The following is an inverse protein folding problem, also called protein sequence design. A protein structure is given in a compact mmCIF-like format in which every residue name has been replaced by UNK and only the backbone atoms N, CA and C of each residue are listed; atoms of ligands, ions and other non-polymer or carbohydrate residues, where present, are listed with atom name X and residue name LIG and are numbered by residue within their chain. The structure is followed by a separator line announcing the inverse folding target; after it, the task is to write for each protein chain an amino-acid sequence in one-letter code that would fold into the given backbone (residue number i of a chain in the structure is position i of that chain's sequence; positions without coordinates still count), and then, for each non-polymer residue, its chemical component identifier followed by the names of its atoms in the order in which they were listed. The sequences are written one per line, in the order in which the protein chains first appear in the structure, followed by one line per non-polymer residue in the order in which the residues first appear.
data_IF_699769319480
#
_entry.id   IF_699769319480
#
_cell.length_a   1.000
_cell.length_b   1.000
_cell.length_c   1.000
_cell.angle_alpha   90.00
_cell.angle_beta   90.00
_cell.angle_gamma   90.00
#
_symmetry.space_group_name_H-M   'P 1'
#
loop_
_entity.id
_entity.type
_entity.pdbx_description
1 polymer ?
#
# COMPACT_ATOMS: atom_id res chain seq x y z
N UNK A 1 15.96 -9.56 -11.14
CA UNK A 1 16.33 -11.14 -11.06
C UNK A 1 17.60 -10.91 -11.78
N UNK A 2 18.14 -10.37 -13.25
CA UNK A 2 19.26 -10.57 -13.88
C UNK A 2 20.40 -10.21 -12.76
N UNK A 3 20.42 -9.15 -12.18
CA UNK A 3 21.41 -8.86 -11.05
C UNK A 3 22.21 -10.18 -10.36
N UNK A 4 21.13 -11.17 -10.05
CA UNK A 4 21.87 -12.02 -9.15
C UNK A 4 22.65 -12.88 -9.97
N UNK A 5 23.38 -13.51 -11.53
CA UNK A 5 23.94 -13.74 -11.83
C UNK A 5 25.56 -13.24 -11.39
N UNK A 6 25.69 -11.76 -12.24
CA UNK A 6 26.75 -11.59 -11.68
C UNK A 6 26.97 -11.11 -9.85
N UNK A 7 25.86 -10.83 -8.99
CA UNK A 7 26.06 -11.10 -8.07
C UNK A 7 26.59 -12.38 -7.31
N UNK A 8 26.37 -13.29 -7.88
CA UNK A 8 26.41 -15.03 -7.55
C UNK A 8 28.11 -14.91 -7.73
N UNK A 9 28.45 -14.77 -9.08
CA UNK A 9 29.74 -14.60 -9.05
C UNK A 9 30.89 -14.20 -8.56
N UNK A 10 30.51 -12.47 -7.98
CA UNK A 10 31.34 -12.01 -7.14
C UNK A 10 31.26 -12.69 -6.14
N UNK A 11 30.13 -12.83 -5.72
CA UNK A 11 29.85 -13.99 -4.16
C UNK A 11 31.41 -14.92 -3.77
N UNK A 12 30.90 -15.68 -4.88
CA UNK A 12 32.02 -17.06 -5.38
C UNK A 12 33.61 -16.10 -5.38
N UNK A 13 33.87 -15.35 -5.84
CA UNK A 13 35.08 -14.74 -6.18
C UNK A 13 35.37 -14.22 -4.94
N UNK A 14 34.92 -13.26 -4.10
CA UNK A 14 35.17 -12.75 -2.90
C UNK A 14 35.22 -13.16 -1.46
N UNK A 15 34.71 -14.67 -1.32
CA UNK A 15 33.62 -15.53 -0.79
C UNK A 15 33.13 -14.71 0.85
N UNK A 16 32.05 -13.59 -0.31
CA UNK A 16 31.33 -12.99 0.68
C UNK A 16 29.64 -13.76 0.50
N UNK A 17 28.74 -13.69 1.32
CA UNK A 17 27.30 -13.90 1.03
C UNK A 17 26.96 -12.82 0.64
N UNK A 18 25.35 -13.45 0.37
CA UNK A 18 24.44 -12.88 -0.76
C UNK A 18 23.52 -12.69 0.03
N UNK A 19 22.74 -11.16 0.78
CA UNK A 19 21.40 -11.62 0.72
C UNK A 19 20.73 -10.93 -0.26
N UNK A 20 19.66 -11.43 -0.37
CA UNK A 20 18.02 -10.86 -1.61
C UNK A 20 16.97 -10.12 -0.98
N UNK A 21 17.42 -9.06 -1.48
CA UNK A 21 15.74 -7.79 -0.91
C UNK A 21 15.33 -8.24 -1.80
N UNK A 22 14.05 -8.31 -1.62
CA UNK A 22 12.76 -8.71 -2.34
C UNK A 22 11.38 -7.66 -2.38
N UNK A 23 11.62 -7.41 -3.01
CA UNK A 23 10.45 -5.83 -3.08
C UNK A 23 9.09 -6.63 -3.91
N UNK A 24 9.28 -7.40 -4.96
CA UNK A 24 8.20 -7.56 -5.73
C UNK A 24 8.68 -9.04 -6.18
N UNK A 25 7.75 -10.03 -6.13
CA UNK A 25 7.90 -11.45 -6.73
C UNK A 25 7.94 -11.86 -8.05
N UNK A 26 8.85 -11.82 -9.04
CA UNK A 26 9.07 -11.96 -10.35
C UNK A 26 9.34 -13.38 -10.41
N UNK A 27 8.93 -14.07 -11.89
CA UNK A 27 8.06 -13.51 -12.89
C UNK A 27 6.58 -13.60 -12.20
N UNK A 28 5.68 -13.96 -11.00
CA UNK A 28 4.04 -13.75 -10.27
C UNK A 28 3.56 -13.07 -10.75
N UNK A 29 4.30 -11.60 -10.19
CA UNK A 29 3.53 -10.73 -10.35
C UNK A 29 3.45 -9.95 -11.44
N UNK A 30 4.57 -10.34 -12.86
CA UNK A 30 4.72 -9.56 -14.02
C UNK A 30 3.81 -10.56 -14.98
N UNK A 31 3.53 -12.18 -14.58
CA UNK A 31 2.78 -12.77 -15.34
C UNK A 31 0.81 -12.61 -14.99
N UNK A 32 0.84 -12.49 -13.60
CA UNK A 32 -0.58 -12.01 -12.95
C UNK A 32 -1.21 -10.75 -13.91
N UNK A 33 -0.44 -9.90 -14.10
CA UNK A 33 -1.07 -8.59 -14.96
C UNK A 33 -1.18 -8.83 -16.19
N UNK A 34 -0.97 -10.07 -16.49
CA UNK A 34 -0.57 -9.95 -18.12
C UNK A 34 0.73 -9.52 -18.52
N UNK A 35 1.25 -8.58 -18.07
CA UNK A 35 3.15 -8.22 -18.93
C UNK A 35 3.92 -9.06 -19.52
N UNK A 36 3.49 -10.43 -18.78
CA UNK A 36 4.53 -11.45 -19.41
C UNK A 36 3.81 -12.88 -19.52
N UNK A 37 3.45 -12.93 -20.82
CA UNK A 37 2.70 -14.27 -21.70
C UNK A 37 3.32 -14.84 -22.12
N UNK A 38 4.88 -14.93 -22.54
CA UNK A 38 5.37 -15.65 -23.14
C UNK A 38 5.93 -16.75 -22.55
N UNK A 39 5.60 -18.00 -22.31
CA UNK A 39 5.76 -19.15 -21.76
C UNK A 39 7.11 -20.11 -21.72
N UNK A 40 7.85 -19.39 -22.90
CA UNK A 40 9.93 -19.51 -22.69
C UNK A 40 10.40 -18.52 -21.89
N UNK A 41 9.80 -17.17 -21.79
CA UNK A 41 10.22 -16.39 -21.19
C UNK A 41 10.04 -16.51 -19.88
N UNK A 42 8.76 -17.28 -19.27
CA UNK A 42 8.31 -16.84 -17.98
C UNK A 42 9.18 -18.40 -17.40
N UNK A 43 9.56 -19.37 -18.09
CA UNK A 43 10.57 -20.73 -17.85
C UNK A 43 12.09 -19.96 -17.15
N UNK A 44 12.36 -19.11 -18.54
CA UNK A 44 13.72 -18.32 -18.25
C UNK A 44 13.82 -17.67 -16.52
N UNK A 45 12.89 -16.76 -16.68
CA UNK A 45 12.42 -15.78 -15.82
C UNK A 45 12.61 -16.94 -14.33
N UNK A 46 11.65 -17.82 -14.40
CA UNK A 46 11.39 -19.01 -12.74
C UNK A 46 12.37 -19.54 -12.59
N UNK A 47 13.40 -19.56 -13.77
CA UNK A 47 15.04 -20.59 -13.72
C UNK A 47 16.33 -19.82 -12.94
N UNK A 48 16.05 -18.34 -13.53
CA UNK A 48 16.58 -17.08 -12.52
C UNK A 48 16.48 -17.07 -11.44
N UNK A 49 15.01 -16.64 -10.70
CA UNK A 49 14.14 -16.95 -9.35
C UNK A 49 14.66 -18.02 -8.83
N UNK A 50 14.92 -19.10 -9.30
CA UNK A 50 15.26 -20.46 -8.18
C UNK A 50 16.57 -20.28 -8.32
N UNK A 51 17.49 -20.14 -8.84
CA UNK A 51 18.94 -19.80 -8.80
C UNK A 51 19.43 -18.77 -8.00
N UNK A 52 18.47 -17.57 -7.75
CA UNK A 52 18.76 -16.38 -6.82
C UNK A 52 18.40 -16.94 -5.41
N UNK A 53 17.15 -17.52 -5.17
CA UNK A 53 17.06 -17.90 -3.88
C UNK A 53 18.07 -19.41 -3.44
N UNK A 54 18.43 -20.54 -4.20
CA UNK A 54 19.40 -21.25 -3.73
C UNK A 54 20.88 -20.46 -3.47
N UNK A 55 21.31 -19.68 -4.21
CA UNK A 55 21.96 -18.70 -4.25
C UNK A 55 22.34 -17.70 -2.78
N UNK A 56 21.24 -17.31 -2.34
CA UNK A 56 21.37 -16.29 -1.31
C UNK A 56 21.70 -16.91 -0.25
N UNK A 57 22.35 -16.51 0.75
CA UNK A 57 22.42 -17.08 1.87
C UNK A 57 20.68 -16.58 2.95
N UNK A 58 20.64 -15.18 3.22
CA UNK A 58 19.64 -14.94 3.36
C UNK A 58 18.69 -14.06 2.51
N UNK A 59 17.32 -14.04 2.41
CA UNK A 59 16.29 -13.16 1.60
C UNK A 59 15.76 -12.71 2.47
N UNK A 60 15.45 -11.09 2.35
CA UNK A 60 14.71 -10.37 3.03
C UNK A 60 13.53 -10.10 2.01
N UNK A 61 12.55 -10.23 2.69
CA UNK A 61 10.83 -9.82 1.96
C UNK A 61 10.05 -9.13 2.86
N UNK A 62 9.31 -8.13 2.28
CA UNK A 62 8.39 -7.02 3.00
C UNK A 62 7.51 -7.09 3.49
N UNK A 63 6.63 -8.39 3.47
CA UNK A 63 5.46 -8.92 4.20
C UNK A 63 5.01 -10.17 4.63
N UNK A 64 4.19 -11.17 5.11
CA UNK A 64 4.03 -12.21 5.05
C UNK A 64 3.54 -13.14 3.98
N UNK A 65 2.86 -12.38 2.92
CA UNK A 65 2.30 -13.14 1.88
C UNK A 65 3.64 -13.44 0.79
N UNK A 66 4.90 -12.18 1.07
CA UNK A 66 5.99 -13.32 0.23
C UNK A 66 6.78 -14.61 1.29
N UNK A 67 6.60 -14.09 1.80
CA UNK A 67 6.80 -15.60 2.74
C UNK A 67 5.95 -16.90 2.72
N UNK A 68 4.80 -16.66 2.85
CA UNK A 68 3.99 -17.87 1.98
C UNK A 68 4.49 -18.31 1.06
N UNK A 69 4.63 -17.15 0.28
CA UNK A 69 4.74 -17.25 -1.88
C UNK A 69 6.33 -18.19 -1.76
N UNK A 70 6.90 -17.60 -1.40
CA UNK A 70 8.68 -18.76 -1.09
C UNK A 70 8.63 -19.73 -0.77
N UNK A 71 7.28 -20.49 0.39
CA UNK A 71 6.98 -21.57 0.96
C UNK A 71 6.71 -22.68 0.36
N UNK A 72 5.82 -21.95 -0.55
CA UNK A 72 5.51 -22.83 -1.71
C UNK A 72 6.49 -23.11 -3.19
N UNK A 73 7.50 -22.31 -3.12
CA UNK A 73 8.35 -22.62 -3.77
C UNK A 73 9.80 -23.24 -3.37
N UNK A 74 9.30 -24.13 -2.33
CA UNK A 74 10.29 -25.02 -1.28
C UNK A 74 11.67 -23.69 -1.37
N UNK A 75 11.49 -22.89 -0.99
CA UNK A 75 12.81 -22.16 0.00
C UNK A 75 12.45 -22.32 1.19
N UNK A 76 13.84 -22.87 1.67
CA UNK A 76 13.88 -22.95 3.43
C UNK A 76 13.46 -22.02 4.08
N UNK A 77 12.26 -21.88 5.15
CA UNK A 77 12.25 -21.21 5.99
C UNK A 77 13.35 -20.36 7.13
N UNK A 78 14.33 -21.08 7.16
CA UNK A 78 15.44 -20.34 8.00
C UNK A 78 16.25 -19.66 7.25
N UNK A 79 16.34 -19.27 5.70
CA UNK A 79 16.34 -18.39 4.83
C UNK A 79 16.00 -16.86 4.83
N UNK A 80 14.55 -16.96 4.80
CA UNK A 80 13.53 -16.23 4.59
C UNK A 80 13.23 -15.59 6.10
N UNK A 81 13.50 -13.90 5.76
CA UNK A 81 13.45 -12.86 7.20
C UNK A 81 12.36 -11.83 6.84
N UNK A 82 11.66 -11.31 7.70
CA UNK A 82 10.41 -10.71 7.47
C UNK A 82 10.94 -9.68 7.62
N UNK A 83 11.06 -8.20 6.56
CA UNK A 83 11.74 -6.97 6.97
C UNK A 83 11.00 -5.83 6.29
N UNK A 84 9.76 -5.33 7.02
CA UNK A 84 8.71 -4.65 6.38
C UNK A 84 9.20 -3.45 5.51
N UNK A 85 8.91 -2.80 4.73
CA UNK A 85 9.54 -1.26 4.06
C UNK A 85 9.11 -0.59 5.11
N UNK A 86 10.16 0.47 5.32
CA UNK A 86 10.08 1.81 6.60
C UNK A 86 9.26 2.77 6.04
N UNK A 87 8.63 3.81 7.33
CA UNK A 87 8.08 5.22 6.72
C UNK A 87 8.84 5.94 7.49
N UNK A 88 9.18 7.31 7.40
CA UNK A 88 9.77 7.99 7.93
C UNK A 88 8.70 8.85 8.97
N UNK A 89 8.56 8.40 10.10
CA UNK A 89 7.67 7.99 11.19
C UNK A 89 7.49 9.97 11.74
N UNK A 90 8.49 10.59 11.67
CA UNK A 90 9.13 12.10 11.87
C UNK A 90 8.63 13.12 11.01
N UNK A 91 8.71 12.22 9.71
CA UNK A 91 8.00 13.37 8.52
C UNK A 91 6.44 13.51 8.59
N UNK A 92 6.38 12.31 8.63
CA UNK A 92 4.82 11.44 8.41
C UNK A 92 3.93 11.16 10.08
N UNK A 93 3.25 12.36 10.54
CA UNK A 93 2.63 12.31 12.01
C UNK A 93 1.56 12.72 11.60
N UNK A 94 0.51 12.66 13.04
CA UNK A 94 -0.62 13.12 12.57
C UNK A 94 -0.35 14.77 12.85
N UNK A 95 -1.16 15.52 12.15
CA UNK A 95 -1.31 16.93 12.22
C UNK A 95 -2.92 17.57 12.56
N UNK A 96 -3.23 18.22 13.04
CA UNK A 96 -4.33 19.48 13.28
C UNK A 96 -5.27 19.15 12.16
N UNK A 97 -6.27 19.37 11.70
CA UNK A 97 -7.51 19.42 10.53
C UNK A 97 -7.08 20.61 10.23
N UNK A 98 -7.50 21.42 11.88
CA UNK A 98 -7.53 23.13 11.89
C UNK A 98 -6.50 23.85 11.23
N UNK A 99 -7.01 24.95 10.34
CA UNK A 99 -5.84 25.62 10.16
C UNK A 99 -4.92 24.70 8.90
N UNK A 100 -5.95 24.16 8.21
CA UNK A 100 -5.24 23.08 7.57
C UNK A 100 -4.96 23.68 5.59
N UNK A 101 -3.66 23.96 5.29
CA UNK A 101 -3.61 24.93 4.35
C UNK A 101 -4.51 24.00 3.13
N UNK A 102 -4.46 22.46 2.82
CA UNK A 102 -4.58 21.78 1.99
C UNK A 102 -6.42 21.87 1.94
N UNK A 103 -7.27 21.72 3.41
CA UNK A 103 -8.11 22.45 3.24
C UNK A 103 -9.03 23.74 2.60
N UNK A 104 -8.02 24.41 2.99
CA UNK A 104 -8.53 25.73 2.08
C UNK A 104 -8.18 25.68 0.73
N UNK A 105 -7.01 25.55 0.37
CA UNK A 105 -7.10 25.74 -0.81
C UNK A 105 -7.95 25.12 -1.99
N UNK A 106 -8.41 23.58 -1.27
CA UNK A 106 -9.28 23.02 -1.66
C UNK A 106 -10.81 22.74 -1.59
N UNK A 107 -11.50 24.05 -0.85
CA UNK A 107 -12.67 24.11 0.08
C UNK A 107 -13.09 23.03 0.74
N UNK A 108 -12.42 22.39 1.67
CA UNK A 108 -12.56 21.54 2.29
C UNK A 108 -13.24 21.42 3.66
N UNK A 109 -12.66 22.91 4.15
CA UNK A 109 -13.69 22.89 5.15
C UNK A 109 -15.32 22.57 5.73
N UNK A 110 -15.16 22.31 6.78
CA UNK A 110 -16.25 21.76 7.21
C UNK A 110 -16.54 20.38 6.72
N UNK A 111 -16.26 19.64 5.61
CA UNK A 111 -15.64 18.04 4.99
C UNK A 111 -15.28 17.30 5.61
N UNK A 112 -16.06 15.95 5.66
CA UNK A 112 -15.76 14.77 6.13
C UNK A 112 -14.67 14.24 4.64
N UNK A 113 -13.63 14.26 4.50
CA UNK A 113 -12.83 13.95 4.00
C UNK A 113 -12.66 12.76 3.67
N UNK A 114 -12.56 11.67 2.55
CA UNK A 114 -12.13 10.31 2.20
C UNK A 114 -10.95 10.97 1.24
N UNK A 115 -9.56 10.61 1.50
CA UNK A 115 -8.36 11.05 0.81
C UNK A 115 -8.07 9.32 -0.27
N UNK A 116 -7.85 9.07 -1.05
CA UNK A 116 -7.59 8.09 -2.28
C UNK A 116 -6.14 9.03 -2.75
N UNK A 117 -5.15 8.93 -2.43
CA UNK A 117 -3.26 9.74 -3.15
C UNK A 117 -2.53 8.20 -3.22
N UNK A 118 -1.94 8.48 -4.74
CA UNK A 118 -0.89 7.74 -5.07
C UNK A 118 -0.95 7.27 -6.45
N UNK A 119 -0.75 6.23 -6.99
CA UNK A 119 -0.39 5.76 -8.31
C UNK A 119 -2.09 5.11 -8.60
N UNK A 120 -2.01 5.10 -9.99
CA UNK A 120 -3.51 4.84 -10.49
C UNK A 120 -3.34 3.64 -11.49
N UNK A 121 -3.26 2.50 -10.92
CA UNK A 121 -2.44 1.70 -11.79
C UNK A 121 -3.75 0.97 -12.13
N UNK A 122 -3.84 -0.03 -13.25
CA UNK A 122 -5.00 -1.13 -13.38
C UNK A 122 -4.98 -2.34 -12.65
N UNK A 123 -4.75 -2.32 -11.30
CA UNK A 123 -4.95 -3.12 -9.51
C UNK A 123 -5.41 -2.10 -8.95
N UNK A 124 -6.24 -0.45 -9.15
CA UNK A 124 -6.79 0.09 -8.26
C UNK A 124 -8.12 0.46 -8.77
N UNK A 125 -9.25 -0.15 -8.84
CA UNK A 125 -10.26 0.24 -9.13
C UNK A 125 -11.33 1.36 -8.69
N UNK A 126 -10.64 2.58 -9.03
CA UNK A 126 -10.85 3.56 -8.43
C UNK A 126 -12.42 3.92 -8.98
N UNK A 127 -12.99 4.06 -10.23
CA UNK A 127 -14.15 3.90 -10.57
C UNK A 127 -15.33 3.85 -9.05
N UNK A 128 -14.96 2.38 -8.55
CA UNK A 128 -15.88 1.92 -7.83
C UNK A 128 -15.02 2.57 -6.59
N UNK A 129 -14.90 4.07 -6.59
CA UNK A 129 -14.64 4.85 -5.15
C UNK A 129 -15.48 5.60 -5.67
N UNK A 130 -15.77 6.40 -6.98
CA UNK A 130 -16.85 7.13 -7.31
C UNK A 130 -18.21 6.98 -7.64
N UNK A 131 -18.59 5.36 -7.53
CA UNK A 131 -19.41 4.54 -7.51
C UNK A 131 -20.27 4.86 -6.17
N UNK A 132 -19.40 4.62 -5.07
CA UNK A 132 -19.71 4.40 -3.54
C UNK A 132 -19.77 6.20 -3.49
N UNK A 133 -19.13 6.82 -4.23
CA UNK A 133 -19.45 8.30 -3.47
C UNK A 133 -20.64 8.92 -3.91
N UNK A 134 -21.25 8.44 -5.11
CA UNK A 134 -22.83 8.45 -5.64
C UNK A 134 -24.13 8.05 -4.41
N UNK A 135 -24.06 6.79 -4.25
CA UNK A 135 -24.62 6.17 -3.07
C UNK A 135 -24.08 7.47 -1.72
N UNK A 136 -23.36 8.32 -1.67
CA UNK A 136 -23.26 9.28 -0.59
C UNK A 136 -23.64 10.71 -1.02
N UNK A 137 -23.76 11.07 -2.23
CA UNK A 137 -24.20 12.56 -2.73
C UNK A 137 -25.51 13.30 -2.34
N UNK A 138 -26.18 12.90 -1.73
CA UNK A 138 -27.32 13.52 -0.67
C UNK A 138 -26.71 13.68 0.80
N UNK A 139 -25.31 13.49 1.18
CA UNK A 139 -24.80 14.14 2.26
C UNK A 139 -23.93 15.06 1.97
N UNK A 140 -24.03 16.18 2.15
CA UNK A 140 -22.95 17.50 1.80
C UNK A 140 -21.68 17.47 1.97
N UNK A 141 -21.32 17.27 3.49
CA UNK A 141 -20.32 17.01 4.21
C UNK A 141 -19.57 16.05 3.87
N UNK A 142 -20.10 14.93 3.31
CA UNK A 142 -19.17 14.17 2.89
C UNK A 142 -18.33 14.38 0.92
N UNK A 143 -16.91 14.55 1.44
CA UNK A 143 -16.03 14.45 0.23
C UNK A 143 -15.31 13.43 -0.20
N UNK A 144 -15.30 13.16 -1.14
CA UNK A 144 -14.06 11.80 -1.45
C UNK A 144 -13.34 12.76 -2.60
N UNK A 145 -12.16 12.90 -2.12
CA UNK A 145 -11.04 13.41 -2.59
C UNK A 145 -9.64 12.17 -3.22
N UNK A 146 -9.21 12.70 -4.59
CA UNK A 146 -8.97 11.31 -5.60
C UNK A 146 -7.53 12.45 -5.96
N UNK A 147 -5.96 11.89 -5.49
CA UNK A 147 -5.08 12.68 -6.17
C UNK A 147 -4.35 11.71 -6.89
N UNK A 148 -3.98 12.19 -7.66
CA UNK A 148 -3.03 11.06 -8.91
C UNK A 148 -2.32 11.72 -10.20
N UNK A 149 -2.03 10.92 -10.85
CA UNK A 149 -1.36 11.39 -12.10
C UNK A 149 -2.13 12.24 -13.34
N UNK A 150 -1.87 13.29 -14.36
CA UNK A 150 -2.72 13.79 -15.10
C UNK A 150 -3.76 12.78 -15.86
N UNK A 151 -3.18 11.97 -16.66
CA UNK A 151 -3.46 11.17 -17.34
C UNK A 151 -4.72 10.05 -17.02
N UNK A 152 -4.29 9.33 -15.60
CA UNK A 152 -5.17 8.69 -15.08
C UNK A 152 -6.82 10.05 -14.64
N UNK A 153 -6.37 10.80 -14.11
CA UNK A 153 -6.93 11.63 -13.67
C UNK A 153 -8.23 12.00 -14.79
N UNK A 154 -7.87 12.52 -16.11
CA UNK A 154 -9.04 12.38 -17.53
C UNK A 154 -9.21 11.78 -17.49
N UNK A 155 -9.35 10.42 -17.18
CA UNK A 155 -10.23 9.48 -17.56
C UNK A 155 -11.07 9.27 -16.50
N UNK A 156 -10.65 9.54 -15.09
CA UNK A 156 -11.96 9.58 -14.27
C UNK A 156 -12.37 10.62 -13.96
N UNK A 157 -12.68 11.85 -14.83
CA UNK A 157 -12.96 12.87 -14.64
C UNK A 157 -14.01 12.68 -15.33
N UNK A 158 -13.71 12.10 -16.56
CA UNK A 158 -15.28 11.74 -17.73
C UNK A 158 -16.11 10.48 -17.15
N UNK A 159 -15.53 9.59 -16.20
CA UNK A 159 -16.33 8.70 -15.43
C UNK A 159 -17.19 9.13 -14.25
N UNK A 160 -16.34 10.48 -13.33
CA UNK A 160 -17.35 11.04 -12.23
C UNK A 160 -18.15 11.84 -13.30
N UNK A 161 -18.33 12.42 -14.31
CA UNK A 161 -19.02 12.86 -15.08
C UNK A 161 -20.79 12.61 -15.53
N UNK A 162 -19.94 11.09 -15.94
CA UNK A 162 -21.04 10.37 -16.21
C UNK A 162 -21.67 10.01 -15.22
N UNK A 163 -21.18 9.55 -14.23
CA UNK A 163 -22.04 8.88 -13.04
C UNK A 163 -22.90 10.22 -12.33
N UNK A 164 -22.50 11.40 -12.13
CA UNK A 164 -23.04 12.36 -11.59
C UNK A 164 -22.15 12.80 -10.32
N UNK A 165 -21.19 12.22 -10.05
CA UNK A 165 -20.60 12.17 -8.59
C UNK A 165 -20.16 13.55 -8.22
N UNK A 166 -20.76 14.74 -7.89
CA UNK A 166 -20.42 16.05 -7.39
C UNK A 166 -19.85 16.22 -6.83
N UNK A 167 -19.66 14.72 -5.40
CA UNK A 167 -18.86 14.86 -4.32
C UNK A 167 -17.46 14.46 -4.29
N UNK A 168 -16.91 14.43 -5.48
CA UNK A 168 -15.52 13.91 -6.27
C UNK A 168 -14.64 15.29 -6.70
N UNK A 169 -13.69 15.23 -5.93
CA UNK A 169 -12.71 16.07 -6.17
C UNK A 169 -11.33 15.69 -6.84
N UNK A 170 -10.86 15.60 -7.78
CA UNK A 170 -9.60 15.27 -8.89
C UNK A 170 -8.49 16.27 -8.49
N UNK A 171 -7.68 15.42 -8.25
CA UNK A 171 -6.42 16.88 -7.87
C UNK A 171 -5.17 16.14 -8.23
N UNK A 172 -4.14 17.05 -9.17
CA UNK A 172 -3.02 16.79 -9.43
C UNK A 172 -1.84 15.66 -7.62
N UNK A 173 -0.70 15.27 -8.26
CA UNK A 173 -0.12 14.81 -7.21
C UNK A 173 0.50 16.21 -6.66
N UNK A 174 0.45 16.18 -5.32
CA UNK A 174 1.35 17.37 -4.49
C UNK A 174 2.84 17.11 -4.36
N UNK A 175 3.71 18.32 -4.65
CA UNK A 175 4.86 18.11 -3.96
C UNK A 175 5.21 17.16 -2.69
N UNK A 176 6.53 16.71 -2.44
CA UNK A 176 6.60 16.06 -1.18
C UNK A 176 6.32 16.54 0.10
N UNK A 177 6.72 17.31 0.09
CA UNK A 177 6.66 18.67 1.08
C UNK A 177 4.81 18.86 1.89
N UNK A 178 4.42 18.58 0.75
CA UNK A 178 2.94 19.34 1.29
C UNK A 178 2.40 17.70 1.41
N UNK A 179 3.07 16.33 1.26
CA UNK A 179 2.47 15.41 2.17
C UNK A 179 1.89 14.77 3.36
N UNK A 180 2.23 15.43 3.82
CA UNK A 180 2.00 15.66 5.71
C UNK A 180 0.59 16.12 5.73
N UNK A 181 0.64 17.43 5.22
CA UNK A 181 -0.50 18.02 5.68
C UNK A 181 -1.77 17.88 4.55
N UNK A 182 -1.54 17.42 3.46
CA UNK A 182 -1.96 16.75 2.64
C UNK A 182 -3.66 15.02 3.10
N UNK A 183 -1.79 14.70 4.14
CA UNK A 183 -2.71 13.64 4.73
C UNK A 183 -3.48 13.82 6.10
N UNK A 184 -2.80 15.12 6.33
CA UNK A 184 -3.93 15.26 7.72
C UNK A 184 -5.12 16.22 7.63
N UNK A 185 -5.26 16.31 6.30
CA UNK A 185 -6.64 16.88 5.84
C UNK A 185 -7.51 16.18 5.42
N UNK A 186 -7.22 14.39 5.16
CA UNK A 186 -8.52 13.52 5.12
C UNK A 186 -8.85 12.69 6.99
N UNK A 187 -10.22 12.76 6.64
CA UNK A 187 -10.90 12.06 7.84
C UNK A 187 -10.49 10.54 7.75
N UNK A 188 -10.30 9.70 6.47
CA UNK A 188 -10.21 8.41 6.09
C UNK A 188 -9.16 8.32 5.22
N UNK A 189 -8.39 7.33 4.73
CA UNK A 189 -7.62 7.44 4.39
C UNK A 189 -7.76 6.11 3.07
N UNK A 190 -7.99 5.93 1.86
CA UNK A 190 -8.31 5.05 1.06
C UNK A 190 -7.26 4.17 0.20
N UNK A 191 -7.50 2.70 0.64
CA UNK A 191 -6.45 1.76 -0.22
C UNK A 191 -7.44 0.85 -0.98
N UNK A 192 -7.42 0.34 -2.10
CA UNK A 192 -7.88 -0.23 -3.32
C UNK A 192 -7.46 -0.92 -3.83
N UNK A 193 -7.39 -2.02 -4.19
CA UNK A 193 -7.42 -2.99 -5.09
C UNK A 193 -8.35 -4.31 -5.28
N UNK A 194 -8.37 -4.58 -6.72
CA UNK A 194 -9.06 -5.37 -7.48
C UNK A 194 -9.07 -6.48 -6.75
N UNK A 195 -10.10 -7.35 -6.78
CA UNK A 195 -10.51 -8.81 -6.42
C UNK A 195 -9.31 -10.05 -6.57
N UNK A 196 -9.16 -9.62 -8.14
CA UNK A 196 -8.23 -10.60 -8.55
C UNK A 196 -6.72 -10.25 -8.36
N UNK A 197 -6.29 -8.91 -7.66
CA UNK A 197 -4.69 -9.10 -7.13
C UNK A 197 -4.31 -9.95 -6.90
N UNK A 198 -3.09 -10.25 -7.20
CA UNK A 198 -2.47 -11.34 -6.77
C UNK A 198 -2.20 -10.94 -4.59
N UNK A 199 -1.98 -12.20 -3.94
CA UNK A 199 -2.86 -12.28 -2.41
C UNK A 199 -1.45 -11.97 -1.86
N UNK A 200 -0.39 -11.79 -1.97
CA UNK A 200 0.90 -11.26 -2.00
C UNK A 200 1.58 -9.58 -1.78
N UNK A 201 0.24 -9.00 -2.64
CA UNK A 201 0.60 -7.65 -3.10
C UNK A 201 0.83 -6.84 -1.87
N UNK A 202 1.52 -5.74 -0.96
CA UNK A 202 1.21 -4.87 -0.29
C UNK A 202 1.73 -3.78 -0.88
N UNK A 203 0.62 -2.95 -0.71
CA UNK A 203 0.72 -1.33 -1.35
C UNK A 203 1.53 -0.87 -0.14
N UNK A 204 2.42 0.02 -0.28
CA UNK A 204 2.94 1.26 0.07
C UNK A 204 2.42 2.10 0.74
N UNK A 205 1.33 2.29 0.58
CA UNK A 205 0.74 3.76 1.02
C UNK A 205 0.02 2.85 2.32
N UNK A 206 -0.15 2.15 2.79
CA UNK A 206 -0.69 1.33 4.04
C UNK A 206 0.49 1.84 4.96
N UNK A 207 1.61 2.03 5.17
CA UNK A 207 2.46 2.62 6.28
C UNK A 207 2.51 3.70 6.01
N UNK A 208 2.48 4.52 5.25
CA UNK A 208 1.96 6.00 5.44
C UNK A 208 0.61 6.67 6.06
N UNK A 209 -0.02 5.79 5.10
CA UNK A 209 -1.47 6.18 6.12
C UNK A 209 -1.48 5.97 7.41
N UNK A 210 -1.21 4.66 7.67
CA UNK A 210 -0.93 4.52 9.50
C UNK A 210 -0.06 5.61 9.93
N UNK A 211 1.16 5.49 9.59
CA UNK A 211 1.66 6.80 10.36
C UNK A 211 1.16 8.16 10.11
N UNK A 212 0.48 8.26 9.18
CA UNK A 212 -0.91 9.88 9.45
C UNK A 212 -1.46 9.61 10.72
N UNK A 213 -1.67 8.54 11.19
CA UNK A 213 -2.63 8.52 12.49
C UNK A 213 -3.99 8.62 11.58
N UNK A 214 -4.83 8.26 10.46
CA UNK A 214 -5.89 8.30 10.11
C UNK A 214 -6.65 7.17 9.74
N UNK A 215 -7.88 6.90 10.32
CA UNK A 215 -8.51 5.54 9.86
C UNK A 215 -8.19 5.45 8.23
N UNK A 216 -7.97 3.85 8.62
CA UNK A 216 -8.33 3.33 7.08
C UNK A 216 -9.24 2.45 6.55
N UNK A 217 -9.85 2.60 5.14
CA UNK A 217 -10.84 1.43 4.65
C UNK A 217 -9.75 1.16 3.21
N UNK A 218 -9.91 0.00 3.52
CA UNK A 218 -9.07 -1.01 2.23
C UNK A 218 -10.40 -1.97 2.00
N UNK A 219 -10.54 -1.65 0.43
CA UNK A 219 -11.60 -2.61 -0.46
C UNK A 219 -10.10 -3.04 -1.27
N UNK A 220 -10.09 -4.42 -0.57
CA UNK A 220 -8.68 -5.30 -0.80
C UNK A 220 -9.64 -6.75 -0.55
N UNK A 221 -8.91 -7.71 -1.08
CA UNK A 221 -9.18 -9.22 -0.93
C UNK A 221 -8.79 -9.60 0.12
N UNK A 222 -9.82 -10.12 1.36
CA UNK A 222 -9.80 -10.25 2.62
C UNK A 222 -8.77 -11.27 2.58
N UNK A 223 -8.27 -11.96 2.16
CA UNK A 223 -7.45 -12.96 2.60
C UNK A 223 -6.20 -13.03 1.79
N UNK A 224 -6.14 -11.40 1.26
CA UNK A 224 -4.67 -10.95 1.05
C UNK A 224 -3.75 -10.56 2.24
N UNK A 225 -2.60 -9.99 1.40
CA UNK A 225 -1.34 -9.38 2.22
C UNK A 225 -2.00 -7.98 3.01
N UNK A 226 -2.42 -7.05 2.23
CA UNK A 226 -2.99 -5.34 2.57
C UNK A 226 -4.14 -5.83 4.00
N UNK A 227 -5.10 -6.45 3.23
CA UNK A 227 -6.18 -7.08 4.57
C UNK A 227 -5.76 -6.88 5.96
N UNK A 228 -4.60 -8.22 5.79
CA UNK A 228 -3.75 -9.04 7.40
C UNK A 228 -3.12 -7.61 7.88
N UNK A 229 -2.28 -6.83 6.95
CA UNK A 229 -1.94 -5.40 7.58
C UNK A 229 -2.94 -4.93 8.39
N UNK A 230 -3.82 -4.12 7.79
CA UNK A 230 -5.27 -3.76 7.89
C UNK A 230 -5.62 -3.97 9.09
N UNK A 231 -6.23 -5.48 9.61
CA UNK A 231 -6.28 -6.35 10.77
C UNK A 231 -5.32 -5.85 11.78
N UNK A 232 -3.95 -6.31 11.67
CA UNK A 232 -2.92 -6.46 12.34
C UNK A 232 -2.89 -5.00 13.48
N UNK A 233 -2.90 -4.37 12.28
CA UNK A 233 -2.58 -2.62 13.24
C UNK A 233 -3.70 -2.14 13.79
N UNK A 234 -4.88 -3.10 13.08
CA UNK A 234 -6.21 -2.39 13.85
C UNK A 234 -6.35 -0.92 13.49
N UNK A 235 -5.79 -0.45 12.38
CA UNK A 235 -5.62 1.16 11.92
C UNK A 235 -6.59 1.62 10.57
N UNK A 236 -8.19 0.29 10.70
CA UNK A 236 -9.03 0.36 9.80
C UNK A 236 -9.83 -0.72 9.31
N UNK A 237 -10.77 -0.41 8.39
CA UNK A 237 -12.20 -1.48 8.30
C UNK A 237 -11.65 -2.05 6.74
N UNK A 238 -11.77 -3.28 6.33
CA UNK A 238 -11.17 -4.23 5.51
C UNK A 238 -12.96 -4.14 4.61
N UNK A 239 -12.94 -3.49 3.62
CA UNK A 239 -14.17 -4.22 2.77
C UNK A 239 -13.98 -5.14 1.46
N UNK A 240 -14.92 -5.64 1.12
CA UNK A 240 -14.78 -6.21 -0.24
C UNK A 240 -14.63 -5.87 -1.71
N UNK A 241 -13.45 -5.87 -2.38
CA UNK A 241 -12.94 -5.16 -3.14
C UNK A 241 -13.82 -4.73 -4.42
N UNK A 242 -14.00 -4.02 -5.20
CA UNK A 242 -15.05 -3.87 -6.72
C UNK A 242 -16.49 -3.52 -6.06
N UNK A 243 -16.96 -3.33 -4.78
CA UNK A 243 -18.01 -3.08 -4.67
C UNK A 243 -18.21 -1.90 -3.67
N UNK A 244 -19.20 -1.05 -4.40
CA UNK A 244 -19.34 0.16 -4.11
C UNK A 244 -20.81 0.57 -2.72
N UNK A 245 -21.73 -0.36 -2.88
CA UNK A 245 -22.47 -0.24 -1.66
C UNK A 245 -21.77 -0.52 -0.11
N UNK A 246 -20.88 -1.49 -0.17
CA UNK A 246 -19.97 -2.20 1.09
C UNK A 246 -19.19 -0.73 0.99
N UNK A 247 -17.94 -0.04 0.70
CA UNK A 247 -17.90 0.51 0.50
C UNK A 247 -18.44 1.93 1.09
N UNK A 248 -19.94 2.38 0.62
CA UNK A 248 -20.00 3.59 0.85
C UNK A 248 -20.57 3.50 2.55
N UNK A 249 -21.05 1.87 2.74
CA UNK A 249 -21.42 2.01 3.93
C UNK A 249 -20.47 2.17 5.12
N UNK A 250 -19.11 1.45 4.38
CA UNK A 250 -18.26 1.76 5.38
C UNK A 250 -17.57 3.00 5.54
N UNK A 251 -17.47 4.34 4.61
CA UNK A 251 -17.37 5.64 4.67
C UNK A 251 -18.32 6.20 5.95
N UNK A 252 -19.62 6.02 5.41
CA UNK A 252 -20.67 6.36 6.35
C UNK A 252 -20.61 6.27 7.83
N UNK A 253 -20.48 4.94 8.01
CA UNK A 253 -19.82 4.02 9.64
C UNK A 253 -19.02 5.01 10.18
N UNK A 254 -17.34 5.21 9.26
CA UNK A 254 -16.95 6.32 9.95
C UNK A 254 -17.21 8.19 9.85
N UNK A 255 -17.91 8.31 9.43
CA UNK A 255 -18.44 9.34 9.33
C UNK A 255 -19.84 9.33 10.41
N UNK A 256 -20.24 8.78 10.33
CA UNK A 256 -21.97 8.79 12.09
C UNK A 256 -20.64 8.50 12.98
N UNK A 257 -19.41 8.11 13.15
CA UNK A 257 -18.69 7.60 14.52
C UNK A 257 -17.46 8.34 14.62
N UNK A 258 -16.87 9.57 14.72
CA UNK A 258 -15.80 10.08 14.25
C UNK A 258 -15.02 9.79 15.55
N UNK A 259 -15.87 8.64 16.69
CA UNK A 259 -14.88 8.32 17.83
C UNK A 259 -13.90 7.20 17.01
N UNK A 260 -14.62 6.35 16.45
CA UNK A 260 -14.21 5.00 15.86
C UNK A 260 -12.87 5.77 15.01
N UNK A 261 -13.24 6.76 14.06
CA UNK A 261 -12.02 6.77 13.43
C UNK A 261 -10.92 7.39 13.62
N UNK A 262 -11.16 8.06 15.23
CA UNK A 262 -9.69 8.68 16.06
C UNK A 262 -9.15 7.15 16.90
N UNK A 263 -10.23 6.20 16.90
CA UNK A 263 -9.53 4.90 17.84
C UNK A 263 -8.47 4.22 16.91
N UNK A 264 -9.41 4.18 15.63
CA UNK A 264 -8.29 3.43 14.49
C UNK A 264 -7.20 4.22 13.87
N UNK A 265 -7.34 5.36 14.23
CA UNK A 265 -6.46 6.68 13.33
C UNK A 265 -4.71 6.23 14.29
N UNK A 266 -5.41 6.15 15.73
CA UNK A 266 -4.53 6.36 16.99
C UNK A 266 -3.72 4.87 16.62
N UNK A 267 -4.36 3.83 16.70
CA UNK A 267 -4.27 2.16 16.89
C UNK A 267 -2.87 2.24 15.40
N UNK A 268 -3.64 2.79 14.36
CA UNK A 268 -2.43 2.59 12.95
C UNK A 268 -1.54 3.15 13.39
N UNK A 269 -1.54 4.71 13.96
CA UNK A 269 -0.12 5.20 14.38
C UNK A 269 0.55 4.36 15.00
N UNK A 270 0.54 3.99 16.34
CA UNK A 270 0.95 2.83 16.99
C UNK A 270 1.93 2.07 16.65
N UNK A 271 1.13 0.97 15.77
CA UNK A 271 1.66 0.34 14.83
C UNK A 271 2.69 0.81 13.94
N UNK A 272 2.31 1.95 13.22
CA UNK A 272 3.65 2.51 12.24
C UNK A 272 4.26 2.60 12.76
N UNK A 273 4.69 3.20 14.05
CA UNK A 273 5.58 3.56 14.86
C UNK A 273 6.76 2.35 15.45
N UNK A 274 5.89 1.06 15.99
CA UNK A 274 6.11 0.01 16.47
C UNK A 274 7.20 -0.83 15.24
N UNK A 275 6.26 -0.65 13.82
CA UNK A 275 6.80 -1.48 13.38
C UNK A 275 7.27 -1.50 11.91
N UNK A 276 6.90 -0.10 11.49
CA UNK A 276 7.58 0.67 10.17
C UNK A 276 8.41 1.90 10.40
N UNK A 277 8.84 2.14 11.59
CA UNK A 277 9.63 3.58 11.65
C UNK A 277 10.81 3.04 11.25
N UNK A 278 11.53 4.10 10.61
CA UNK A 278 12.64 3.71 9.73
C UNK A 278 14.23 2.90 10.51
N UNK A 279 13.93 3.30 11.88
CA UNK A 279 15.05 2.98 12.84
C UNK A 279 15.32 1.26 13.33
N UNK A 280 13.56 1.30 13.08
CA UNK A 280 13.58 -0.59 13.35
C UNK A 280 13.38 -0.96 12.15
N UNK A 281 13.62 -0.30 11.19
CA UNK A 281 14.04 -1.54 9.65
C UNK A 281 15.19 -1.38 9.76
N UNK A 282 15.91 -0.72 9.61
CA UNK A 282 17.31 -0.57 10.28
C UNK A 282 17.72 -1.47 11.06
N UNK A 283 17.61 -1.45 12.25
CA UNK A 283 17.65 -2.57 13.52
C UNK A 283 18.02 -3.76 12.82
N UNK A 284 16.82 -4.25 11.97
CA UNK A 284 16.12 -5.64 11.56
C UNK A 284 17.40 -5.48 10.42
N UNK A 285 17.95 -4.80 9.28
CA UNK A 285 18.72 -5.15 8.78
C UNK A 285 20.60 -5.46 9.20
N UNK A 286 20.78 -4.49 10.23
CA UNK A 286 21.75 -4.27 10.84
C UNK A 286 22.07 -6.00 11.39
N UNK A 287 20.74 -6.30 12.68
CA UNK A 287 20.82 -7.62 12.64
C UNK A 287 21.30 -9.21 11.90
N UNK A 288 20.35 -8.39 10.24
CA UNK A 288 20.65 -9.80 9.27
C UNK A 288 22.40 -9.49 9.10
N UNK A 289 22.29 -8.61 8.58
CA UNK A 289 24.00 -8.24 7.74
C UNK A 289 24.90 -8.85 9.18
N UNK A 290 24.67 -8.56 10.52
CA UNK A 290 25.69 -9.53 11.75
C UNK A 290 25.56 -10.87 11.70
N UNK A 291 24.21 -11.15 11.12
CA UNK A 291 24.10 -12.76 11.59
C UNK A 291 24.86 -13.71 10.35
N UNK A 292 25.03 -12.74 8.94
CA UNK A 292 25.61 -13.21 7.68
C UNK A 292 26.90 -13.66 7.52
N UNK A 293 27.35 -11.90 8.21
CA UNK A 293 28.82 -12.28 8.20
C UNK A 293 29.58 -12.93 9.28
N UNK A 294 29.28 -13.54 10.24
CA UNK A 294 29.69 -14.40 11.71
C UNK A 294 29.46 -15.55 10.68
#
# INVERSE_FOLDING_TARGET
LPVCVPAALLSKLYGVPIILNLQDILPDAAVHVGLLTNQKMIKVFSSLEKFAYKTASKISVIADGFTKNLLTKNVPSQKIIEIPNWVDVSFIKPLPKNHNYFRQENHLEGKFVVLYSGNIALTQPLETLIDAAVHLVDIPEIQVVIVGKKEALERLEKYRQQQGASNVLLLPFQPREKLPEMLAAADVGMVMQKHNVISFNMPSKIQVLLASGRAIIASVPADGTAARAIERSGGGLVVTPEDPEALATAILKLYKNPDLATILGEKGRQYAEENYAFEKTLDQYEKLFSQVVS
#
